data_IF_104863014830
#
_entry.id   IF_104863014830
#
_cell.length_a   1.000
_cell.length_b   1.000
_cell.length_c   1.000
_cell.angle_alpha   90.00
_cell.angle_beta   90.00
_cell.angle_gamma   90.00
#
_symmetry.space_group_name_H-M   'P 1'
#
loop_
_entity.id
_entity.type
_entity.pdbx_description
1 polymer ?
#
# COMPACT_ATOMS: atom_id res chain seq x y z
N UNK A 1 18.39 9.77 8.81
CA UNK A 1 17.97 9.90 7.65
C UNK A 1 18.38 8.60 6.83
N UNK A 2 19.16 7.15 7.02
CA UNK A 2 19.76 6.16 6.68
C UNK A 2 18.97 5.16 5.99
N UNK A 3 17.85 4.93 7.03
CA UNK A 3 17.15 3.42 6.81
C UNK A 3 16.91 2.94 5.43
N UNK A 4 16.15 4.00 5.29
CA UNK A 4 15.77 3.71 3.83
C UNK A 4 16.59 3.51 2.34
N UNK A 5 17.81 4.21 2.45
CA UNK A 5 19.11 3.70 2.21
C UNK A 5 19.50 2.36 2.42
N UNK A 6 19.48 2.17 3.43
CA UNK A 6 20.28 0.84 4.00
C UNK A 6 19.06 -0.70 3.52
N UNK A 7 18.06 -0.19 3.74
CA UNK A 7 16.87 -0.77 3.76
C UNK A 7 17.09 -1.62 1.63
N UNK A 8 17.59 -0.50 0.52
CA UNK A 8 17.34 -0.78 -0.45
C UNK A 8 19.06 -1.27 -0.97
N UNK A 9 19.88 -1.08 0.23
CA UNK A 9 21.10 -1.82 -0.32
C UNK A 9 21.48 -3.16 0.56
N UNK A 10 20.87 -3.19 1.78
CA UNK A 10 20.46 -4.91 2.26
C UNK A 10 19.59 -5.79 1.36
N UNK A 11 18.28 -5.19 1.32
CA UNK A 11 17.58 -6.15 1.53
C UNK A 11 17.00 -6.48 -0.05
N UNK A 12 17.55 -5.64 -1.02
CA UNK A 12 17.40 -5.72 -2.24
C UNK A 12 17.48 -7.53 -2.84
N UNK A 13 18.50 -7.86 -2.76
CA UNK A 13 19.63 -9.15 -3.35
C UNK A 13 18.74 -10.01 -2.44
N UNK A 14 18.03 -10.38 -1.61
CA UNK A 14 17.04 -11.38 -0.78
C UNK A 14 15.82 -11.08 -1.11
N UNK A 15 15.33 -10.28 -1.38
CA UNK A 15 13.52 -9.56 -1.96
C UNK A 15 13.91 -10.16 -3.02
N UNK A 16 14.34 -9.82 -4.08
CA UNK A 16 14.66 -10.24 -5.64
C UNK A 16 15.06 -12.00 -6.06
N UNK A 17 15.42 -12.67 -5.02
CA UNK A 17 16.16 -13.94 -5.16
C UNK A 17 14.90 -14.74 -4.69
N UNK A 18 13.96 -13.63 -3.67
CA UNK A 18 12.75 -14.53 -2.87
C UNK A 18 11.68 -13.97 -3.94
N UNK A 19 12.04 -13.97 -5.31
CA UNK A 19 10.65 -13.49 -6.14
C UNK A 19 9.69 -11.99 -5.62
N UNK A 20 10.16 -11.09 -4.65
CA UNK A 20 9.04 -10.14 -4.18
C UNK A 20 9.40 -9.01 -5.59
N UNK A 21 8.42 -8.09 -5.73
CA UNK A 21 8.03 -7.23 -6.54
C UNK A 21 7.98 -6.18 -5.87
N UNK A 22 8.98 -4.95 -5.62
CA UNK A 22 8.66 -3.68 -5.02
C UNK A 22 7.90 -2.67 -5.35
N UNK A 23 6.72 -2.45 -5.15
CA UNK A 23 5.93 -1.07 -5.03
C UNK A 23 6.23 0.19 -3.83
N UNK A 24 6.04 1.70 -4.42
CA UNK A 24 6.33 2.50 -3.60
C UNK A 24 4.71 3.14 -3.82
N UNK A 25 3.86 3.66 -2.68
CA UNK A 25 2.94 4.36 -2.51
C UNK A 25 3.15 5.61 -2.13
N UNK A 26 2.81 6.68 -2.46
CA UNK A 26 3.24 8.01 -2.54
C UNK A 26 3.90 8.94 -2.72
N UNK A 27 4.93 9.89 -2.20
CA UNK A 27 5.64 10.58 -2.80
C UNK A 27 7.04 10.88 -2.26
N UNK A 28 7.64 10.03 -2.93
CA UNK A 28 9.33 9.80 -3.38
C UNK A 28 10.11 11.53 -3.41
N UNK A 29 9.70 12.24 -3.82
CA UNK A 29 10.62 13.02 -3.85
C UNK A 29 10.87 14.23 -2.66
N UNK A 30 9.90 13.93 -1.88
CA UNK A 30 10.23 14.51 -0.55
C UNK A 30 11.66 13.95 0.29
N UNK A 31 12.41 12.97 -0.43
CA UNK A 31 13.47 12.28 0.51
C UNK A 31 14.89 12.43 -0.50
N UNK A 32 15.72 12.55 0.13
CA UNK A 32 17.14 12.98 -0.55
C UNK A 32 17.34 11.74 -1.88
N UNK A 33 18.18 12.35 -2.28
CA UNK A 33 18.59 11.81 -3.95
C UNK A 33 19.52 10.69 -3.86
N UNK A 34 19.92 10.19 -2.77
CA UNK A 34 20.49 8.81 -2.66
C UNK A 34 19.58 7.75 -2.31
N UNK A 35 18.48 8.13 -1.49
CA UNK A 35 17.96 7.06 -1.39
C UNK A 35 16.16 7.22 -2.27
N UNK A 36 16.10 8.23 -3.04
CA UNK A 36 15.35 7.85 -4.37
C UNK A 36 15.64 7.24 -5.32
N UNK A 37 17.08 7.06 -5.44
CA UNK A 37 17.96 6.46 -6.23
C UNK A 37 17.83 5.06 -6.35
N UNK A 38 18.02 4.74 -4.86
CA UNK A 38 17.93 3.86 -4.08
C UNK A 38 17.02 2.26 -4.15
N UNK A 39 15.85 3.04 -4.11
CA UNK A 39 14.48 2.83 -3.96
C UNK A 39 14.00 2.61 -5.58
N UNK A 40 14.36 3.41 -6.59
CA UNK A 40 14.10 3.53 -7.86
C UNK A 40 14.92 1.94 -8.43
N UNK A 41 15.81 1.75 -8.45
CA UNK A 41 16.77 0.89 -8.90
C UNK A 41 16.11 -1.12 -7.64
N UNK A 42 15.81 -0.72 -6.46
CA UNK A 42 14.75 -1.39 -6.03
C UNK A 42 13.50 -1.92 -7.05
N UNK A 43 12.76 -0.91 -7.24
CA UNK A 43 11.72 -1.13 -8.32
C UNK A 43 12.00 -1.53 -9.15
N UNK A 44 12.96 -1.21 -9.77
CA UNK A 44 13.62 -2.02 -11.43
C UNK A 44 13.72 -3.04 -11.67
N UNK A 45 14.81 -3.45 -10.38
CA UNK A 45 15.27 -4.86 -10.40
C UNK A 45 14.23 -6.32 -10.26
N UNK A 46 13.25 -5.55 -9.39
CA UNK A 46 12.18 -6.71 -9.09
C UNK A 46 11.02 -6.31 -9.80
N UNK A 47 10.97 -5.55 -10.94
CA UNK A 47 9.59 -5.41 -11.69
C UNK A 47 9.02 -6.48 -12.25
N UNK A 48 9.47 -7.18 -13.06
CA UNK A 48 9.58 -8.73 -13.26
C UNK A 48 8.53 -9.86 -12.71
N UNK A 49 9.05 -9.75 -11.29
CA UNK A 49 8.94 -10.32 -9.78
C UNK A 49 7.31 -10.47 -9.50
N UNK A 50 6.74 -12.03 -9.34
CA UNK A 50 5.51 -12.30 -8.90
C UNK A 50 4.99 -13.10 -8.30
N UNK A 51 6.10 -13.36 -7.02
CA UNK A 51 5.39 -14.54 -6.02
C UNK A 51 5.24 -13.45 -4.79
N UNK A 52 5.94 -11.95 -4.57
CA UNK A 52 4.72 -11.53 -3.63
C UNK A 52 5.00 -9.41 -4.16
N UNK A 53 3.56 -8.69 -3.67
CA UNK A 53 3.92 -7.58 -4.09
C UNK A 53 4.10 -7.02 -3.08
N UNK A 54 5.67 -6.00 -2.30
CA UNK A 54 5.57 -5.91 -1.07
C UNK A 54 5.01 -3.98 -1.29
N UNK A 55 4.32 -3.68 -0.83
CA UNK A 55 4.13 -2.33 -1.18
C UNK A 55 4.78 -1.16 0.15
N UNK A 56 5.48 -0.46 -0.54
CA UNK A 56 6.33 0.69 0.69
C UNK A 56 5.00 1.71 0.49
N UNK A 57 5.05 2.16 1.60
CA UNK A 57 3.77 3.86 1.82
C UNK A 57 5.04 4.46 2.28
N UNK A 58 5.88 5.41 1.40
CA UNK A 58 6.36 6.50 1.42
C UNK A 58 6.23 8.07 1.51
N UNK A 59 5.77 8.92 2.56
CA UNK A 59 5.25 10.09 2.17
C UNK A 59 4.03 10.51 2.10
N UNK A 60 2.97 9.17 3.14
CA UNK A 60 1.91 8.43 1.69
C UNK A 60 0.38 9.02 3.10
N UNK A 61 -0.27 9.01 2.19
CA UNK A 61 -1.49 9.47 2.64
C UNK A 61 -2.78 9.80 2.43
N UNK A 62 -4.18 8.64 2.68
CA UNK A 62 -4.91 8.23 1.35
C UNK A 62 -5.95 9.52 0.93
N UNK A 63 -5.74 10.61 2.26
CA UNK A 63 -6.34 12.16 1.58
C UNK A 63 -5.70 12.09 0.22
N UNK A 64 -4.37 12.91 0.52
CA UNK A 64 -3.59 12.96 -0.73
C UNK A 64 -3.78 12.13 -1.98
N UNK A 65 -3.79 10.29 -1.47
CA UNK A 65 -4.13 9.93 -2.74
C UNK A 65 -5.10 10.19 -3.45
N UNK A 66 -6.43 10.49 -2.46
CA UNK A 66 -7.58 10.42 -3.86
C UNK A 66 -7.51 11.96 -4.25
N UNK A 67 -7.07 13.22 -3.09
CA UNK A 67 -6.71 14.34 -4.31
C UNK A 67 -5.91 14.07 -5.58
N UNK A 68 -5.04 13.41 -5.76
CA UNK A 68 -4.43 13.72 -6.85
C UNK A 68 -4.69 12.28 -7.77
N UNK A 69 -5.87 11.25 -7.53
CA UNK A 69 -6.57 10.42 -8.16
C UNK A 69 -7.80 11.32 -9.11
N UNK A 70 -8.31 12.51 -8.07
CA UNK A 70 -9.29 13.24 -8.54
C UNK A 70 -8.76 13.95 -9.49
N UNK A 71 -7.86 14.51 -9.23
CA UNK A 71 -6.81 15.75 -10.26
C UNK A 71 -6.88 14.98 -11.92
N UNK A 72 -6.20 14.00 -11.49
CA UNK A 72 -5.62 13.16 -12.79
C UNK A 72 -6.60 12.67 -13.61
N UNK A 73 -7.75 12.33 -13.30
CA UNK A 73 -9.67 11.80 -13.94
C UNK A 73 -9.85 13.52 -14.67
N UNK A 74 -9.96 14.41 -13.47
CA UNK A 74 -10.10 15.69 -13.81
C UNK A 74 -9.48 16.05 -14.87
N UNK A 75 -8.24 15.96 -15.11
CA UNK A 75 -7.42 16.06 -16.04
C UNK A 75 -7.38 15.06 -17.86
N UNK A 76 -7.66 14.30 -17.44
CA UNK A 76 -8.47 13.04 -17.96
C UNK A 76 -9.16 13.56 -19.04
N UNK A 77 -10.69 13.78 -18.30
CA UNK A 77 -11.53 14.58 -18.75
C UNK A 77 -12.01 15.97 -19.57
N UNK A 78 -11.00 17.20 -19.11
CA UNK A 78 -10.79 18.33 -19.23
C UNK A 78 -9.54 17.85 -21.16
N UNK A 79 -9.16 16.84 -21.29
CA UNK A 79 -8.78 16.91 -22.54
C UNK A 79 -9.22 16.01 -23.29
N UNK A 80 -10.59 15.66 -22.91
CA UNK A 80 -11.32 14.04 -23.49
C UNK A 80 -11.00 13.40 -23.61
N UNK A 81 -10.01 12.77 -22.79
CA UNK A 81 -9.73 11.64 -23.15
C UNK A 81 -10.72 10.45 -22.43
N UNK A 82 -11.64 11.32 -21.47
CA UNK A 82 -12.26 10.08 -20.51
C UNK A 82 -13.95 10.92 -20.57
N UNK A 83 -15.52 10.55 -20.66
CA UNK A 83 -16.50 11.21 -20.20
C UNK A 83 -16.48 11.56 -19.02
N UNK A 84 -17.62 12.49 -18.30
CA UNK A 84 -18.05 12.44 -17.11
C UNK A 84 -18.96 11.26 -16.87
N UNK A 85 -19.84 11.03 -17.75
CA UNK A 85 -20.37 10.07 -17.52
C UNK A 85 -19.94 8.57 -17.03
N UNK A 86 -18.64 8.10 -17.77
CA UNK A 86 -17.66 7.51 -17.62
C UNK A 86 -17.14 7.39 -16.16
N UNK A 87 -16.76 8.04 -15.54
CA UNK A 87 -16.59 8.12 -13.78
C UNK A 87 -17.38 7.54 -12.86
N UNK A 88 -16.62 5.69 -12.35
CA UNK A 88 -17.26 5.03 -11.54
C UNK A 88 -16.21 4.60 -10.69
N UNK A 89 -16.48 3.98 -9.37
CA UNK A 89 -15.78 3.95 -8.61
C UNK A 89 -14.16 2.77 -9.08
N UNK A 90 -14.60 1.67 -10.10
CA UNK A 90 -12.95 0.95 -11.32
C UNK A 90 -12.40 2.30 -11.72
N UNK A 91 -12.80 3.58 -11.79
CA UNK A 91 -12.21 4.60 -12.54
C UNK A 91 -11.39 5.02 -11.67
N UNK A 92 -12.00 5.22 -10.65
CA UNK A 92 -11.05 6.13 -9.06
C UNK A 92 -10.12 4.94 -8.93
N UNK A 93 -10.22 3.46 -8.52
CA UNK A 93 -9.44 2.82 -8.00
C UNK A 93 -8.16 2.50 -8.93
N UNK A 94 -8.29 2.55 -10.20
CA UNK A 94 -7.60 2.82 -11.34
C UNK A 94 -6.35 3.54 -11.38
N UNK A 95 -6.93 4.84 -10.50
CA UNK A 95 -6.18 6.05 -10.35
C UNK A 95 -5.30 6.08 -9.19
N UNK A 96 -5.70 5.15 -8.36
CA UNK A 96 -4.85 5.20 -6.86
C UNK A 96 -3.75 4.43 -7.30
N UNK A 97 -2.95 4.98 -6.27
CA UNK A 97 -1.53 4.00 -6.14
C UNK A 97 -1.80 2.56 -6.19
N UNK A 98 -2.66 1.90 -5.90
CA UNK A 98 -2.79 0.77 -5.91
C UNK A 98 -3.19 -0.16 -6.46
N UNK A 99 -3.42 0.74 -8.11
CA UNK A 99 -4.32 0.53 -9.37
C UNK A 99 -3.29 -0.69 -9.53
N UNK A 100 -4.30 -2.04 -9.66
CA UNK A 100 -4.38 -3.77 -10.37
C UNK A 100 -3.77 -4.53 -9.65
N UNK A 101 -4.13 -4.16 -7.97
CA UNK A 101 -4.15 -5.00 -7.07
C UNK A 101 -5.55 -5.00 -6.29
N UNK A 102 -5.64 -5.84 -5.59
CA UNK A 102 -6.57 -5.84 -4.92
C UNK A 102 -7.16 -5.50 -3.49
N UNK A 103 -7.78 -4.96 -3.20
CA UNK A 103 -7.88 -4.19 -1.47
C UNK A 103 -7.89 -5.37 -1.00
N UNK A 104 -7.18 -4.47 0.66
CA UNK A 104 -6.18 -5.53 1.55
C UNK A 104 -7.68 -5.94 2.31
N UNK A 105 -7.48 -7.46 2.67
CA UNK A 105 -8.44 -8.34 3.76
C UNK A 105 -8.52 -7.80 5.14
N UNK A 106 -6.70 -7.41 5.60
CA UNK A 106 -6.71 -7.56 6.91
C UNK A 106 -6.12 -6.10 7.17
N UNK A 107 -6.17 -5.28 8.06
CA UNK A 107 -5.54 -4.31 8.22
C UNK A 107 -4.75 -4.70 10.17
N UNK A 108 -3.41 -4.75 9.96
CA UNK A 108 -2.55 -5.00 11.46
C UNK A 108 -1.50 -3.88 12.08
N UNK A 109 -2.50 -3.70 13.23
CA UNK A 109 -2.26 -2.16 13.68
C UNK A 109 -1.42 -2.34 14.95
N UNK A 110 0.23 -2.09 15.13
CA UNK A 110 0.75 -2.98 16.45
C UNK A 110 0.35 -1.54 17.48
N UNK A 111 0.92 -1.21 18.73
CA UNK A 111 1.20 -0.70 19.56
C UNK A 111 0.05 -0.12 20.56
N UNK A 112 -1.13 -0.88 20.20
CA UNK A 112 -2.58 -0.58 21.39
C UNK A 112 -3.96 0.20 20.22
N UNK A 113 -3.05 1.30 19.35
CA UNK A 113 -3.53 2.44 18.83
C UNK A 113 -4.62 1.67 17.73
N UNK A 114 -5.78 2.39 18.01
CA UNK A 114 -7.43 2.04 17.49
C UNK A 114 -7.60 3.31 16.70
N UNK A 115 -6.53 3.10 15.43
CA UNK A 115 -7.27 4.22 14.48
C UNK A 115 -6.51 3.99 13.14
N UNK A 116 -6.91 4.45 12.15
CA UNK A 116 -6.30 4.55 10.84
C UNK A 116 -5.35 5.20 10.31
N UNK A 117 -5.43 6.64 11.22
CA UNK A 117 -4.06 7.65 10.66
C UNK A 117 -3.88 7.82 9.37
N UNK A 118 -4.80 8.02 8.29
CA UNK A 118 -4.64 8.52 6.86
C UNK A 118 -3.97 7.40 6.03
N UNK A 119 -3.72 6.10 6.82
CA UNK A 119 -3.85 5.12 5.76
C UNK A 119 -5.01 4.53 5.15
N UNK A 120 -4.60 4.23 3.68
CA UNK A 120 -5.28 3.09 2.61
C UNK A 120 -6.99 3.69 2.36
N UNK A 121 -7.42 4.45 2.72
CA UNK A 121 -8.76 5.41 3.21
C UNK A 121 -9.82 4.61 2.57
N UNK A 122 -9.27 4.59 0.90
CA UNK A 122 -10.21 4.23 0.11
C UNK A 122 -10.50 2.93 0.11
N UNK A 123 -9.11 1.95 -0.15
CA UNK A 123 -9.13 0.73 0.05
C UNK A 123 -9.55 -0.10 0.73
N UNK A 124 -9.87 0.43 1.76
CA UNK A 124 -10.04 0.00 3.29
C UNK A 124 -11.66 -0.08 3.16
N UNK A 125 -12.32 0.05 2.49
CA UNK A 125 -13.96 0.16 2.48
C UNK A 125 -14.45 -1.11 2.96
N UNK A 126 -13.93 -2.47 3.28
CA UNK A 126 -14.78 -3.95 3.32
C UNK A 126 -13.11 -4.78 4.37
N UNK A 127 -12.44 -4.00 4.74
CA UNK A 127 -10.72 -4.11 5.54
C UNK A 127 -12.02 -5.02 7.12
N UNK A 128 -11.14 -6.05 6.98
CA UNK A 128 -11.30 -6.65 8.75
C UNK A 128 -9.92 -6.00 9.02
N UNK A 129 -10.03 -5.23 10.64
CA UNK A 129 -9.00 -4.88 11.35
C UNK A 129 -8.99 -5.23 12.76
N UNK A 130 -7.39 -5.39 12.94
CA UNK A 130 -6.31 -6.47 13.64
C UNK A 130 -5.74 -5.14 15.00
N UNK A 131 -5.93 -5.25 15.63
CA UNK A 131 -4.95 -4.35 16.88
C UNK A 131 -4.85 -4.64 18.23
N UNK A 132 -3.20 -4.74 18.04
CA UNK A 132 -2.29 -5.47 18.96
C UNK A 132 -1.75 -4.62 19.93
N UNK A 133 -1.56 -4.89 21.05
CA UNK A 133 -0.93 -4.29 22.12
C UNK A 133 0.88 -4.29 22.34
N UNK A 134 1.10 -5.17 21.44
CA UNK A 134 2.73 -5.70 20.76
C UNK A 134 3.11 -4.48 19.78
N UNK A 135 4.31 -4.16 20.20
CA UNK A 135 4.97 -3.25 19.55
C UNK A 135 5.77 -3.45 18.23
N UNK A 136 6.16 -2.73 17.67
CA UNK A 136 6.52 -3.16 16.24
C UNK A 136 7.60 -3.86 16.02
N UNK A 137 8.44 -2.84 17.26
CA UNK A 137 10.11 -3.88 17.01
C UNK A 137 9.83 -5.35 17.85
N UNK A 138 8.44 -5.98 18.43
CA UNK A 138 8.50 -6.85 19.20
C UNK A 138 7.34 -8.04 18.16
N UNK A 139 6.99 -7.15 16.88
CA UNK A 139 6.28 -7.63 16.17
C UNK A 139 7.15 -9.18 14.87
N UNK A 140 6.51 -10.43 15.62
CA UNK A 140 7.05 -11.63 14.71
C UNK A 140 5.91 -12.21 14.26
N UNK A 141 6.30 -13.30 13.38
CA UNK A 141 5.87 -14.27 12.85
C UNK A 141 4.54 -14.90 13.64
N UNK A 142 5.04 -15.22 14.70
CA UNK A 142 4.10 -15.75 15.83
C UNK A 142 2.68 -14.75 15.57
N UNK A 143 3.19 -13.84 16.15
CA UNK A 143 2.24 -12.14 15.81
C UNK A 143 1.27 -12.34 14.52
N UNK A 144 2.10 -12.07 13.58
CA UNK A 144 0.95 -12.45 11.95
C UNK A 144 0.12 -13.29 11.80
N UNK A 145 0.85 -14.59 12.59
CA UNK A 145 -0.27 -16.12 12.70
C UNK A 145 -1.39 -15.55 13.39
N UNK A 146 -1.42 -14.96 14.63
CA UNK A 146 -2.17 -14.52 15.53
C UNK A 146 -2.98 -13.99 14.80
N UNK A 147 -2.95 -12.96 14.09
CA UNK A 147 -3.75 -11.89 13.19
C UNK A 147 -4.24 -12.67 12.09
N UNK A 148 -3.93 -13.31 11.04
CA UNK A 148 -4.37 -13.70 10.59
C UNK A 148 -5.53 -15.31 11.24
N UNK A 149 -5.18 -16.04 11.90
CA UNK A 149 -6.05 -16.68 12.67
C UNK A 149 -7.02 -16.29 13.12
N UNK A 150 -7.39 -14.92 13.77
CA UNK A 150 -8.59 -13.94 14.11
C UNK A 150 -9.23 -13.52 12.66
N UNK A 151 -8.73 -12.78 11.61
CA UNK A 151 -8.99 -12.79 10.45
C UNK A 151 -10.02 -14.00 10.12
N UNK A 152 -9.72 -15.24 10.11
CA UNK A 152 -10.06 -16.26 9.68
C UNK A 152 -11.63 -16.55 9.82
N UNK A 153 -11.55 -16.61 11.80
CA UNK A 153 -12.69 -16.78 11.99
C UNK A 153 -13.93 -15.60 11.77
N UNK A 154 -13.70 -14.39 11.31
CA UNK A 154 -14.72 -12.84 11.27
C UNK A 154 -15.32 -13.42 10.01
N UNK A 155 -16.81 -13.40 9.85
CA UNK A 155 -17.78 -13.82 9.11
C UNK A 155 -17.96 -12.28 8.54
N UNK A 156 -17.09 -12.20 7.20
CA UNK A 156 -17.25 -10.62 6.24
C UNK A 156 -18.60 -11.11 5.50
N UNK A 157 -19.28 -10.10 5.95
CA UNK A 157 -20.88 -10.13 5.03
C UNK A 157 -20.88 -8.97 3.86
N UNK A 158 -20.03 -8.00 3.47
CA UNK A 158 -19.42 -7.37 2.25
C UNK A 158 -21.22 -6.63 2.34
N UNK A 159 -21.68 -5.87 3.30
CA UNK A 159 -23.08 -5.16 2.91
C UNK A 159 -24.12 -5.85 2.49
N UNK A 160 -24.07 -7.17 2.65
CA UNK A 160 -25.55 -8.20 2.66
C UNK A 160 -25.89 -8.13 3.83
N UNK A 161 -27.62 -7.60 3.80
CA UNK A 161 -28.71 -8.18 4.90
C UNK A 161 -28.82 -9.68 4.55
#
# INVERSE_FOLDING_TARGET
MNLLLEFSETMIEPLNTAGVRINVFGNLEDFPEKSKAGIRKSIEITKDNQNLNLNIALSYGGRNEIVAAAKKIALDVKENRIDIDGIDEQLISDSLYSKGQSDPDLLIRTSGEQRLSNFMLYQMAYTEFYFTEVLWPDFRAEELHKAIAEYQNRSRRFGKE
#
